data_IF_585914784094
#
_entry.id   IF_585914784094
#
_cell.length_a   1.000
_cell.length_b   1.000
_cell.length_c   1.000
_cell.angle_alpha   90.00
_cell.angle_beta   90.00
_cell.angle_gamma   90.00
#
_symmetry.space_group_name_H-M   'P 1'
#
loop_
_entity.id
_entity.type
_entity.pdbx_description
1 polymer ?
#
# COMPACT_ATOMS: atom_id res chain seq x y z
N UNK A 1 6.07 -15.77 -59.77
CA UNK A 1 7.70 -16.19 -60.19
C UNK A 1 8.13 -14.66 -60.98
N UNK A 2 9.01 -14.24 -60.27
CA UNK A 2 9.52 -12.96 -60.67
C UNK A 2 10.99 -13.95 -60.64
N UNK A 3 11.40 -13.58 -62.07
CA UNK A 3 13.29 -13.86 -62.66
C UNK A 3 14.02 -12.83 -62.25
N UNK A 4 14.69 -13.77 -61.51
CA UNK A 4 16.07 -12.86 -61.48
C UNK A 4 16.97 -12.90 -62.97
N UNK A 5 17.55 -11.91 -62.83
CA UNK A 5 18.25 -11.55 -64.18
C UNK A 5 19.74 -11.85 -64.15
N UNK A 6 20.89 -12.09 -64.07
CA UNK A 6 22.01 -12.14 -64.24
C UNK A 6 22.82 -11.22 -64.38
N UNK A 7 23.66 -10.46 -63.46
CA UNK A 7 24.64 -9.64 -63.55
C UNK A 7 25.04 -8.59 -62.94
N UNK A 8 24.54 -8.49 -61.63
CA UNK A 8 25.39 -7.56 -60.85
C UNK A 8 26.33 -8.87 -59.73
N UNK A 9 27.86 -8.95 -59.88
CA UNK A 9 28.67 -9.52 -58.67
C UNK A 9 28.89 -9.10 -57.48
N UNK A 10 28.33 -10.32 -56.44
CA UNK A 10 28.22 -10.10 -55.38
C UNK A 10 29.52 -9.47 -54.89
N UNK A 11 30.06 -8.61 -54.22
CA UNK A 11 31.73 -8.62 -53.51
C UNK A 11 30.87 -8.64 -52.03
N UNK A 12 31.99 -9.81 -51.52
CA UNK A 12 31.99 -10.52 -50.37
C UNK A 12 32.90 -9.45 -49.47
N UNK A 13 31.71 -8.86 -48.71
CA UNK A 13 32.42 -7.69 -47.15
C UNK A 13 33.67 -9.14 -46.68
N UNK A 14 34.58 -8.42 -46.57
CA UNK A 14 35.45 -8.94 -45.95
C UNK A 14 35.58 -9.27 -44.46
N UNK A 15 34.92 -10.32 -43.46
CA UNK A 15 34.95 -10.69 -42.52
C UNK A 15 35.98 -9.97 -41.23
N UNK A 16 36.84 -9.45 -41.51
CA UNK A 16 38.20 -8.77 -41.00
C UNK A 16 37.90 -7.34 -40.64
N UNK A 17 37.19 -6.46 -41.28
CA UNK A 17 37.13 -4.98 -41.10
C UNK A 17 36.26 -4.80 -39.25
N UNK A 18 37.68 -4.69 -38.82
CA UNK A 18 37.30 -4.54 -37.04
C UNK A 18 36.93 -3.46 -37.10
N UNK A 19 35.52 -2.78 -36.56
CA UNK A 19 34.87 -1.26 -37.01
C UNK A 19 35.74 -0.77 -35.62
N UNK A 20 36.82 -0.52 -36.19
CA UNK A 20 37.44 0.44 -35.04
C UNK A 20 36.89 1.68 -34.55
N UNK A 21 35.85 1.19 -33.47
CA UNK A 21 35.07 1.89 -32.71
C UNK A 21 35.98 3.25 -32.00
N UNK A 22 36.49 4.54 -32.23
CA UNK A 22 37.21 5.62 -32.12
C UNK A 22 37.11 5.68 -30.35
N UNK A 23 38.13 5.48 -29.72
CA UNK A 23 38.10 6.12 -28.19
C UNK A 23 37.33 7.10 -28.34
N UNK A 24 36.23 7.42 -27.15
CA UNK A 24 35.52 8.43 -26.91
C UNK A 24 36.88 9.30 -25.86
N UNK A 25 37.08 10.61 -27.29
CA UNK A 25 37.64 12.32 -26.54
C UNK A 25 37.08 12.00 -24.91
N UNK A 26 37.67 13.53 -23.50
CA UNK A 26 37.28 13.64 -23.12
C UNK A 26 36.28 14.04 -23.26
N UNK A 27 35.95 15.02 -23.83
CA UNK A 27 34.58 15.93 -24.24
C UNK A 27 32.98 14.64 -24.09
N UNK A 28 33.43 13.44 -24.94
CA UNK A 28 32.69 12.36 -24.84
C UNK A 28 32.75 12.01 -23.77
N UNK A 29 33.39 11.64 -23.37
CA UNK A 29 33.67 10.84 -21.89
C UNK A 29 32.88 12.41 -20.56
N UNK A 30 33.16 13.54 -20.78
CA UNK A 30 31.97 14.71 -19.96
C UNK A 30 30.60 14.41 -20.27
N UNK A 31 30.31 14.51 -22.00
CA UNK A 31 28.99 14.55 -22.13
C UNK A 31 28.27 12.99 -21.86
N UNK A 32 29.06 12.27 -21.63
CA UNK A 32 28.07 10.85 -21.17
C UNK A 32 27.74 10.81 -19.48
N UNK A 33 28.90 11.46 -18.70
CA UNK A 33 29.14 11.65 -17.47
C UNK A 33 27.48 13.03 -16.66
N UNK A 34 27.80 13.66 -17.81
CA UNK A 34 26.60 14.76 -17.74
C UNK A 34 25.16 14.04 -18.38
N UNK A 35 25.06 13.25 -18.90
CA UNK A 35 24.04 12.59 -19.46
C UNK A 35 23.49 11.86 -18.17
N UNK A 36 24.43 11.32 -18.25
CA UNK A 36 23.81 9.72 -16.75
C UNK A 36 23.49 10.60 -15.58
N UNK A 37 24.49 12.12 -15.31
CA UNK A 37 24.13 12.75 -14.40
C UNK A 37 22.14 13.41 -14.42
N UNK A 38 21.91 13.95 -15.76
CA UNK A 38 20.57 14.58 -16.14
C UNK A 38 19.62 13.22 -16.13
N UNK A 39 20.00 12.26 -16.14
CA UNK A 39 18.92 11.08 -16.01
C UNK A 39 18.92 10.51 -14.58
N UNK A 40 19.29 10.30 -13.63
CA UNK A 40 19.66 10.44 -12.70
C UNK A 40 18.77 10.99 -11.63
N UNK A 41 18.94 12.70 -11.62
CA UNK A 41 18.65 13.94 -11.73
C UNK A 41 16.74 13.51 -11.95
N UNK A 42 16.78 12.98 -13.41
CA UNK A 42 15.42 13.08 -13.88
C UNK A 42 14.45 12.01 -13.12
N UNK A 43 15.04 10.66 -13.18
CA UNK A 43 14.65 9.57 -12.36
C UNK A 43 14.24 10.16 -11.23
N UNK A 44 15.11 10.75 -10.22
CA UNK A 44 14.51 11.30 -8.68
C UNK A 44 13.27 11.75 -8.95
N UNK A 45 13.63 12.77 -9.25
CA UNK A 45 12.57 13.29 -9.49
C UNK A 45 10.92 12.95 -9.99
N UNK A 46 11.03 12.12 -10.77
CA UNK A 46 9.86 11.34 -10.91
C UNK A 46 9.41 10.65 -9.65
N UNK A 47 10.30 9.85 -8.93
CA UNK A 47 9.87 9.39 -7.81
C UNK A 47 9.33 10.69 -6.84
N UNK A 48 10.00 11.58 -6.65
CA UNK A 48 9.78 12.42 -5.67
C UNK A 48 8.34 12.81 -5.94
N UNK A 49 8.22 13.10 -7.41
CA UNK A 49 6.29 13.45 -8.03
C UNK A 49 5.56 12.35 -7.60
N UNK A 50 6.25 11.00 -7.72
CA UNK A 50 5.11 9.85 -7.35
C UNK A 50 4.55 9.57 -6.08
N UNK A 51 5.92 9.78 -4.84
CA UNK A 51 5.68 10.43 -3.98
C UNK A 51 4.59 10.87 -2.97
N UNK A 52 5.01 12.59 -3.37
CA UNK A 52 4.09 13.47 -3.12
C UNK A 52 3.01 13.18 -3.57
N UNK A 53 2.36 12.67 -4.73
CA UNK A 53 1.55 12.33 -5.20
C UNK A 53 0.28 11.32 -4.07
N UNK A 54 1.52 9.83 -4.11
CA UNK A 54 0.49 8.69 -3.29
C UNK A 54 0.24 9.35 -1.95
N UNK A 55 1.24 10.46 -1.14
CA UNK A 55 0.73 11.03 0.37
C UNK A 55 -0.03 11.95 0.55
N UNK A 56 0.02 12.87 -1.06
CA UNK A 56 -1.65 13.43 -1.68
C UNK A 56 -2.66 12.72 -1.32
N UNK A 57 -2.87 11.48 -2.28
CA UNK A 57 -3.76 10.67 -2.11
C UNK A 57 -4.23 9.58 -0.79
N UNK A 58 -3.24 9.70 0.07
CA UNK A 58 -3.36 8.88 1.30
C UNK A 58 -3.83 10.23 1.90
N UNK A 59 -3.42 11.17 2.18
CA UNK A 59 -4.25 12.27 3.35
C UNK A 59 -5.76 12.27 2.44
N UNK A 60 -6.11 12.36 1.15
CA UNK A 60 -7.55 12.79 0.73
C UNK A 60 -8.23 11.63 1.47
N UNK A 61 -7.67 10.17 1.29
CA UNK A 61 -8.25 8.79 1.22
C UNK A 61 -8.80 8.88 3.09
N UNK A 62 -7.48 9.54 3.78
CA UNK A 62 -8.06 9.59 5.63
C UNK A 62 -9.23 10.71 5.67
N UNK A 63 -9.16 11.87 5.16
CA UNK A 63 -10.08 12.52 5.34
C UNK A 63 -11.66 12.28 5.07
N UNK A 64 -11.87 11.19 4.23
CA UNK A 64 -13.09 11.02 3.37
C UNK A 64 -13.53 9.88 4.19
N UNK A 65 -12.59 9.08 4.47
CA UNK A 65 -12.91 7.86 5.36
C UNK A 65 -13.40 7.81 6.85
N UNK A 66 -12.61 9.26 7.94
CA UNK A 66 -12.90 10.17 8.89
C UNK A 66 -14.14 10.78 8.48
N UNK A 67 -14.64 11.23 7.50
CA UNK A 67 -16.14 11.78 7.42
C UNK A 67 -17.00 10.95 6.72
N UNK A 68 -16.77 9.69 6.70
CA UNK A 68 -17.69 8.29 5.95
C UNK A 68 -17.77 7.70 8.03
N UNK A 69 -16.86 7.81 8.59
CA UNK A 69 -16.94 7.15 9.93
C UNK A 69 -17.76 7.80 10.57
N UNK A 70 -17.52 9.51 10.79
CA UNK A 70 -17.99 10.44 11.49
C UNK A 70 -19.82 10.13 11.45
N UNK A 71 -20.27 10.56 9.92
CA UNK A 71 -21.31 10.34 9.38
C UNK A 71 -22.83 8.85 9.92
N UNK A 72 -21.30 8.12 9.76
CA UNK A 72 -22.00 6.80 9.69
C UNK A 72 -21.81 5.80 11.49
N UNK A 73 -21.05 6.45 12.29
CA UNK A 73 -21.08 6.41 13.66
C UNK A 73 -21.66 5.28 14.17
N UNK A 74 -23.43 5.53 14.53
CA UNK A 74 -24.37 4.63 14.82
C UNK A 74 -24.55 3.27 13.97
N UNK A 75 -24.33 3.42 13.34
CA UNK A 75 -24.37 2.27 12.10
C UNK A 75 -23.09 1.24 12.81
N UNK A 76 -21.51 1.53 12.39
CA UNK A 76 -20.90 1.08 12.95
C UNK A 76 -21.07 0.71 14.21
N UNK A 77 -21.35 1.30 15.61
CA UNK A 77 -21.70 1.27 16.72
C UNK A 77 -22.88 -0.17 16.53
N UNK A 78 -24.33 0.17 16.33
CA UNK A 78 -25.04 -0.66 15.94
C UNK A 78 -25.43 -2.30 15.29
N UNK A 79 -24.52 -2.42 14.07
CA UNK A 79 -24.58 -3.36 13.08
C UNK A 79 -23.22 -4.32 13.16
N UNK A 80 -23.06 -5.16 13.63
CA UNK A 80 -21.69 -5.82 13.58
C UNK A 80 -21.53 -6.34 12.29
N UNK A 81 -22.16 -6.09 11.46
CA UNK A 81 -21.64 -6.80 10.15
C UNK A 81 -20.76 -5.50 9.21
N UNK A 82 -21.91 -4.16 9.41
CA UNK A 82 -21.53 -3.11 8.89
C UNK A 82 -19.91 -2.44 9.51
N UNK A 83 -20.10 -2.90 10.73
CA UNK A 83 -18.99 -3.09 11.73
C UNK A 83 -17.76 -3.90 10.77
N UNK A 84 -17.94 -5.06 11.10
CA UNK A 84 -16.70 -5.77 9.97
C UNK A 84 -16.22 -5.49 8.75
N UNK A 85 -17.01 -4.74 7.61
CA UNK A 85 -16.66 -3.97 6.75
C UNK A 85 -16.23 -3.31 7.10
N UNK A 86 -16.17 -2.23 8.03
CA UNK A 86 -15.63 -0.78 8.25
C UNK A 86 -14.38 -1.47 8.52
N UNK A 87 -13.65 -2.40 8.75
CA UNK A 87 -12.63 -2.94 9.58
C UNK A 87 -11.94 -3.51 8.81
N UNK A 88 -12.54 -4.55 7.16
CA UNK A 88 -11.66 -4.74 6.38
C UNK A 88 -11.53 -3.52 6.00
N UNK A 89 -12.52 -2.12 4.90
CA UNK A 89 -11.81 -1.07 4.79
C UNK A 89 -10.72 -0.52 4.85
N UNK A 90 -10.71 -0.51 6.40
CA UNK A 90 -9.22 0.23 7.45
C UNK A 90 -8.32 -0.77 6.96
N UNK A 91 -8.25 -2.10 7.27
CA UNK A 91 -6.97 -2.97 6.73
C UNK A 91 -6.59 -2.69 5.71
N UNK A 92 -7.64 -2.81 4.57
CA UNK A 92 -6.96 -2.52 3.40
C UNK A 92 -5.90 -1.63 3.24
N UNK A 93 -6.05 -0.16 3.85
CA UNK A 93 -5.38 1.00 3.23
C UNK A 93 -4.17 1.04 4.55
N UNK A 94 -4.25 -0.75 5.40
CA UNK A 94 -3.41 -0.29 6.36
C UNK A 94 -3.42 0.35 7.61
N UNK A 95 -4.86 0.98 8.21
CA UNK A 95 -5.05 1.51 9.17
C UNK A 95 -5.97 0.54 9.99
N UNK A 96 -5.39 0.85 11.46
CA UNK A 96 -5.97 0.23 12.43
C UNK A 96 -7.13 1.08 13.75
N UNK A 97 -7.79 0.70 13.51
CA UNK A 97 -9.43 1.66 14.24
C UNK A 97 -8.77 1.61 15.50
N UNK A 98 -8.06 0.46 15.81
CA UNK A 98 -7.75 0.17 17.42
C UNK A 98 -6.45 -0.29 18.32
N UNK A 99 -5.67 -0.05 16.92
CA UNK A 99 -3.87 0.29 17.28
C UNK A 99 -3.52 1.37 18.56
N UNK A 100 -4.47 2.45 18.88
CA UNK A 100 -3.68 3.59 19.89
C UNK A 100 -4.92 4.47 20.32
N UNK A 101 -4.83 3.92 22.03
CA UNK A 101 -5.64 5.11 22.93
C UNK A 101 -5.37 6.51 22.19
N UNK A 102 -4.60 6.83 21.69
CA UNK A 102 -4.08 8.55 21.10
C UNK A 102 -4.75 8.17 20.13
N UNK A 103 -5.53 7.05 19.22
CA UNK A 103 -5.28 6.93 17.87
C UNK A 103 -6.54 8.08 17.38
N UNK A 104 -5.97 8.60 16.28
CA UNK A 104 -6.83 9.67 15.70
C UNK A 104 -8.39 8.80 15.37
N UNK A 105 -8.51 7.49 15.31
CA UNK A 105 -9.96 7.01 15.19
C UNK A 105 -10.97 6.80 16.63
N UNK A 106 -10.09 6.75 17.71
CA UNK A 106 -10.74 6.33 18.71
C UNK A 106 -11.29 7.35 19.38
N UNK A 107 -10.28 8.63 19.20
CA UNK A 107 -11.05 9.93 19.70
C UNK A 107 -11.71 10.58 19.22
N UNK A 108 -12.00 10.57 17.69
CA UNK A 108 -12.55 11.00 16.94
C UNK A 108 -13.83 10.61 16.54
N UNK A 109 -14.25 9.60 16.70
CA UNK A 109 -15.24 8.08 16.22
C UNK A 109 -15.96 7.55 17.41
N UNK A 110 -15.23 7.15 18.71
CA UNK A 110 -15.67 6.63 19.69
C UNK A 110 -15.72 5.25 19.32
N UNK A 111 -14.91 4.39 18.35
CA UNK A 111 -15.01 3.27 18.07
C UNK A 111 -14.26 2.18 19.28
N UNK A 112 -13.49 2.50 19.89
CA UNK A 112 -12.59 2.16 20.60
C UNK A 112 -13.63 1.96 22.22
N UNK A 113 -14.46 2.81 22.48
CA UNK A 113 -15.18 2.84 23.53
C UNK A 113 -16.12 1.22 23.55
N UNK A 114 -16.78 0.90 22.30
CA UNK A 114 -17.74 0.10 22.32
C UNK A 114 -16.80 -1.33 22.42
N UNK A 115 -15.24 -1.19 21.99
CA UNK A 115 -14.41 -2.28 22.23
C UNK A 115 -13.75 -2.46 23.68
N UNK A 116 -13.86 -1.27 24.14
CA UNK A 116 -13.49 -1.53 25.79
C UNK A 116 -14.68 -1.88 26.88
N UNK A 117 -16.20 -1.16 26.09
CA UNK A 117 -17.37 -1.65 26.48
C UNK A 117 -17.09 -3.29 26.98
N UNK A 118 -16.90 -4.44 25.23
CA UNK A 118 -17.00 -5.26 25.50
C UNK A 118 -16.30 -6.31 25.91
N UNK A 119 -14.69 -5.78 26.30
CA UNK A 119 -13.62 -6.20 26.95
C UNK A 119 -14.28 -6.05 28.43
N UNK A 120 -14.37 -5.22 28.94
CA UNK A 120 -15.07 -5.37 30.43
C UNK A 120 -16.17 -6.26 30.46
N UNK A 121 -16.99 -6.34 29.54
CA UNK A 121 -18.29 -7.53 29.60
C UNK A 121 -17.91 -9.11 29.21
N UNK A 122 -16.77 -9.26 28.57
CA UNK A 122 -16.01 -10.97 28.47
C UNK A 122 -15.17 -10.63 29.79
N UNK A 123 -14.51 -10.03 30.58
CA UNK A 123 -13.92 -9.94 31.97
C UNK A 123 -14.65 -10.11 32.88
N UNK A 124 -16.03 -9.62 33.19
CA UNK A 124 -16.94 -9.70 34.14
C UNK A 124 -17.39 -10.99 33.66
N UNK A 125 -17.80 -11.43 32.27
CA UNK A 125 -18.08 -13.04 32.46
C UNK A 125 -17.64 -14.05 32.87
N UNK A 126 -16.07 -13.90 32.51
CA UNK A 126 -14.95 -14.67 32.76
C UNK A 126 -15.26 -15.01 34.30
N UNK A 127 -15.03 -13.58 35.12
CA UNK A 127 -14.68 -13.81 36.56
C UNK A 127 -16.35 -14.83 37.27
N UNK A 128 -16.98 -14.33 36.80
CA UNK A 128 -18.58 -15.00 37.29
C UNK A 128 -18.64 -16.20 36.62
N UNK A 129 -17.87 -16.66 36.06
CA UNK A 129 -18.13 -18.35 35.76
C UNK A 129 -16.42 -18.97 35.84
N UNK A 130 -15.27 -18.37 36.56
CA UNK A 130 -14.41 -18.83 36.92
C UNK A 130 -14.61 -19.65 37.60
N UNK A 131 -15.46 -20.40 38.55
CA UNK A 131 -15.51 -21.43 39.45
C UNK A 131 -16.08 -22.95 38.70
N UNK A 132 -16.74 -22.24 37.70
CA UNK A 132 -17.98 -23.74 36.65
C UNK A 132 -16.37 -23.93 36.13
N UNK A 133 -15.78 -23.19 35.47
CA UNK A 133 -14.94 -23.50 33.62
C UNK A 133 -13.87 -23.60 34.29
N UNK A 134 -13.14 -23.45 35.61
CA UNK A 134 -11.61 -23.27 36.14
C UNK A 134 -10.57 -22.06 34.97
N UNK A 135 -11.77 -21.40 34.67
CA UNK A 135 -10.54 -20.62 33.69
C UNK A 135 -10.96 -20.28 32.35
N UNK A 136 -11.48 -21.41 31.75
CA UNK A 136 -11.35 -21.32 30.40
C UNK A 136 -13.03 -21.65 30.03
N UNK A 137 -13.07 -20.59 29.15
CA UNK A 137 -14.49 -20.63 28.45
C UNK A 137 -14.66 -20.94 27.07
N UNK A 138 -15.58 -21.77 26.51
CA UNK A 138 -16.04 -21.78 25.02
C UNK A 138 -16.07 -20.52 24.95
N UNK A 139 -16.11 -19.93 23.62
CA UNK A 139 -16.23 -18.77 22.76
C UNK A 139 -17.95 -18.81 22.38
N UNK A 140 -18.19 -19.80 21.70
CA UNK A 140 -19.62 -20.45 21.80
C UNK A 140 -20.46 -20.02 22.77
N UNK A 141 -20.40 -20.27 24.05
CA UNK A 141 -21.18 -19.67 25.62
C UNK A 141 -20.80 -18.91 25.94
N UNK A 142 -19.90 -17.90 25.29
CA UNK A 142 -19.24 -16.54 25.60
C UNK A 142 -20.23 -16.05 24.95
N UNK A 143 -20.26 -15.98 23.75
CA UNK A 143 -21.32 -15.10 22.73
C UNK A 143 -22.95 -15.29 22.96
N UNK A 144 -23.08 -16.97 23.53
CA UNK A 144 -24.68 -17.07 24.04
C UNK A 144 -25.49 -15.96 25.00
N UNK A 145 -24.64 -14.97 25.46
CA UNK A 145 -24.90 -13.58 26.70
C UNK A 145 -24.64 -12.63 25.95
#
# INVERSE_FOLDING_TARGET
MCVWNEGQRATIADPTASHMRRRPGIVGLRQKQETQQRYAELGEKLTNEEEANITHQLEIFRKNMIEFASKHRDRINKNPYYRAQFHHLCRKVGVDPLASRKGFWSELLGIGDFYYELGIQVIDICAEKQKIYGGLIPLLELTQR
#
